data_IF_988835505228
#
_entry.id   IF_988835505228
#
_cell.length_a   1.000
_cell.length_b   1.000
_cell.length_c   1.000
_cell.angle_alpha   90.00
_cell.angle_beta   90.00
_cell.angle_gamma   90.00
#
_symmetry.space_group_name_H-M   'P 1'
#
loop_
_entity.id
_entity.type
_entity.pdbx_description
1 polymer ?
#
# COMPACT_ATOMS: atom_id res chain seq x y z
N UNK A 1 -15.53 -8.69 10.91
CA UNK A 1 -15.44 -8.29 9.60
C UNK A 1 -13.90 -9.21 9.88
N UNK A 2 -13.64 -10.00 8.90
CA UNK A 2 -12.63 -10.64 8.80
C UNK A 2 -11.98 -10.08 7.51
N UNK A 3 -10.60 -10.19 7.44
CA UNK A 3 -9.58 -9.84 6.73
C UNK A 3 -9.29 -10.31 5.62
N UNK A 4 -9.50 -11.07 4.29
CA UNK A 4 -8.92 -11.96 3.16
C UNK A 4 -7.21 -11.56 2.79
N UNK A 5 -6.25 -12.04 2.59
CA UNK A 5 -5.27 -12.00 1.53
C UNK A 5 -5.32 -12.56 0.40
N UNK A 6 -5.52 -11.43 -0.71
CA UNK A 6 -5.75 -11.79 -1.79
C UNK A 6 -4.60 -11.80 -3.06
N UNK A 7 -3.65 -11.79 -2.78
CA UNK A 7 -1.96 -11.66 -3.12
C UNK A 7 -0.92 -12.10 -2.42
N UNK A 8 0.56 -12.42 -3.37
CA UNK A 8 1.70 -12.58 -2.42
C UNK A 8 1.97 -11.02 -1.78
N UNK A 9 2.39 -10.73 -0.88
CA UNK A 9 3.32 -9.81 -0.54
C UNK A 9 4.34 -9.06 -1.23
N UNK A 10 4.43 -8.04 -1.21
CA UNK A 10 5.57 -7.60 -2.21
C UNK A 10 5.80 -6.11 -1.70
N UNK A 11 7.05 -5.83 -2.06
CA UNK A 11 7.31 -4.29 -1.38
C UNK A 11 6.71 -3.36 -2.25
N UNK A 12 6.54 -1.94 -1.59
CA UNK A 12 6.07 -0.50 -2.34
C UNK A 12 7.18 -0.08 -3.49
N UNK A 13 7.15 0.66 -4.10
CA UNK A 13 7.93 1.04 -4.57
C UNK A 13 8.33 2.18 -4.24
N UNK A 14 9.21 2.65 -4.06
CA UNK A 14 9.70 4.23 -3.82
C UNK A 14 9.98 5.75 -4.24
N UNK A 15 8.75 5.69 -5.42
CA UNK A 15 8.71 6.95 -6.57
C UNK A 15 7.37 6.66 -7.23
N UNK A 16 7.13 7.32 -7.60
CA UNK A 16 5.46 7.23 -8.43
C UNK A 16 5.64 6.48 -9.47
N UNK A 17 6.50 6.65 -10.28
CA UNK A 17 7.26 5.57 -11.33
C UNK A 17 7.21 3.96 -11.04
N UNK A 18 7.40 3.56 -9.35
CA UNK A 18 7.56 2.24 -8.93
C UNK A 18 7.07 1.95 -8.26
N UNK A 19 5.80 2.61 -7.96
CA UNK A 19 4.27 3.08 -7.52
C UNK A 19 3.68 1.27 -7.92
N UNK A 20 2.77 0.64 -7.14
CA UNK A 20 2.28 -0.46 -7.30
C UNK A 20 0.72 -0.65 -7.10
N UNK A 21 -0.06 -0.87 -7.98
CA UNK A 21 -1.39 -0.90 -7.67
C UNK A 21 -1.82 -2.23 -6.71
N UNK A 22 -0.81 -3.06 -6.44
CA UNK A 22 -1.30 -4.22 -5.73
C UNK A 22 -2.42 -5.18 -6.15
N UNK A 23 -2.15 -5.62 -8.26
CA UNK A 23 -2.99 -6.28 -8.49
C UNK A 23 -4.44 -5.43 -8.95
N UNK A 24 -4.05 -4.13 -8.82
CA UNK A 24 -5.64 -3.39 -8.87
C UNK A 24 -6.40 -3.36 -7.89
N UNK A 25 -6.16 -3.83 -6.55
CA UNK A 25 -6.81 -4.11 -5.26
C UNK A 25 -7.51 -2.65 -4.92
N UNK A 26 -8.22 -3.22 -4.40
CA UNK A 26 -9.31 -1.46 -3.26
C UNK A 26 -8.58 -1.56 -2.19
N UNK A 27 -8.29 -2.95 -1.39
CA UNK A 27 -8.02 -2.93 -0.20
C UNK A 27 -6.59 -3.43 0.20
N UNK A 28 -5.52 -2.78 0.63
CA UNK A 28 -4.66 -3.33 0.61
C UNK A 28 -3.82 -3.27 2.03
N UNK A 29 -3.24 -4.53 2.31
CA UNK A 29 -2.60 -4.66 3.64
C UNK A 29 -1.17 -4.46 3.70
N UNK A 30 -1.04 -3.01 4.51
CA UNK A 30 0.74 -2.77 4.39
C UNK A 30 1.01 -3.12 5.85
N UNK A 31 2.45 -2.80 5.80
CA UNK A 31 3.22 -3.86 7.30
C UNK A 31 4.55 -2.87 6.77
N UNK A 32 4.78 -1.90 7.82
CA UNK A 32 6.04 -1.63 7.96
C UNK A 32 6.95 -2.55 8.45
N UNK A 33 7.96 -3.15 7.93
CA UNK A 33 8.56 -4.19 8.06
C UNK A 33 10.05 -3.71 8.92
N UNK A 34 10.19 -2.56 9.11
CA UNK A 34 11.84 -1.88 9.37
C UNK A 34 11.81 -1.36 11.27
N UNK A 35 12.58 -0.69 11.27
CA UNK A 35 12.48 -0.23 12.48
C UNK A 35 12.54 1.14 12.65
N UNK A 36 11.91 1.97 11.79
CA UNK A 36 12.07 3.19 11.53
C UNK A 36 10.57 3.53 10.59
N UNK A 37 9.78 5.14 11.08
CA UNK A 37 8.62 5.17 10.82
C UNK A 37 8.95 5.82 8.94
N UNK A 38 7.80 5.22 8.06
CA UNK A 38 8.11 5.62 6.95
C UNK A 38 7.28 6.28 6.28
N UNK A 39 6.69 7.33 5.31
CA UNK A 39 5.61 8.08 4.73
C UNK A 39 5.23 6.98 3.55
N UNK A 40 3.97 6.78 3.66
CA UNK A 40 3.53 5.97 2.15
C UNK A 40 2.50 7.04 1.39
N UNK A 41 2.51 6.93 0.62
CA UNK A 41 1.98 7.76 -0.61
C UNK A 41 0.96 6.97 -1.55
N UNK A 42 -0.58 7.52 -1.58
CA UNK A 42 -1.23 7.27 -2.61
C UNK A 42 -1.58 8.28 -3.77
N UNK A 43 -1.05 7.90 -4.80
CA UNK A 43 -1.26 8.56 -6.42
C UNK A 43 -2.44 7.98 -7.02
N UNK A 44 -2.75 8.96 -7.86
CA UNK A 44 -3.93 8.34 -8.99
C UNK A 44 -3.72 7.35 -9.70
N UNK A 45 -2.18 7.09 -10.26
CA UNK A 45 -2.00 5.74 -10.54
C UNK A 45 -0.28 5.74 -11.14
N UNK A 46 -0.09 4.41 -11.67
CA UNK A 46 1.46 3.89 -11.52
C UNK A 46 2.16 4.96 -12.17
N UNK A 47 3.16 5.71 -11.74
CA UNK A 47 3.49 7.36 -12.81
C UNK A 47 2.95 8.45 -12.69
N UNK A 48 1.83 8.36 -12.17
CA UNK A 48 1.03 9.37 -12.09
C UNK A 48 1.38 10.69 -11.13
N UNK A 49 1.03 12.12 -11.73
CA UNK A 49 1.37 13.31 -10.90
C UNK A 49 0.47 13.75 -9.73
N UNK A 50 -0.58 12.93 -9.77
CA UNK A 50 -1.44 13.63 -8.53
C UNK A 50 -1.44 12.82 -7.31
N UNK A 51 -0.96 13.50 -6.20
CA UNK A 51 -0.97 12.82 -5.17
C UNK A 51 -2.77 12.87 -4.61
N UNK A 52 -3.00 11.97 -3.48
CA UNK A 52 -4.49 11.85 -3.20
C UNK A 52 -4.34 11.70 -1.81
N UNK A 53 -3.02 10.84 -1.32
CA UNK A 53 -2.67 11.68 0.23
C UNK A 53 -1.65 10.71 0.74
N UNK A 54 -0.99 11.06 2.05
CA UNK A 54 0.06 10.37 2.35
C UNK A 54 -0.48 10.48 4.05
N UNK A 55 0.45 9.43 4.34
CA UNK A 55 0.28 8.71 5.81
C UNK A 55 1.64 8.42 6.23
N UNK A 56 2.00 8.37 7.81
CA UNK A 56 2.89 8.03 8.38
C UNK A 56 3.00 6.11 8.86
N UNK A 57 3.92 5.73 8.52
CA UNK A 57 3.26 4.62 9.46
C UNK A 57 4.25 4.42 10.25
N UNK A 58 4.22 4.10 11.16
CA UNK A 58 5.12 3.85 12.69
C UNK A 58 5.70 2.50 11.95
N UNK A 59 7.09 2.18 12.68
CA UNK A 59 8.01 0.80 12.91
C UNK A 59 7.30 -0.34 13.38
N UNK A 60 7.30 -1.70 12.54
CA UNK A 60 6.59 -2.71 12.75
C UNK A 60 5.10 -2.00 12.78
N UNK A 61 4.53 -1.77 12.09
CA UNK A 61 3.28 -1.85 12.38
C UNK A 61 2.08 -1.83 11.10
N UNK A 62 1.09 -2.53 11.25
CA UNK A 62 0.27 -2.82 9.94
C UNK A 62 -1.01 -2.01 9.88
N UNK A 63 -1.13 -1.67 8.93
CA UNK A 63 -2.26 -0.84 7.93
C UNK A 63 -3.24 -1.34 6.90
N UNK A 64 -4.71 -1.00 6.76
CA UNK A 64 -5.39 -1.51 5.92
C UNK A 64 -5.60 -0.31 4.98
N UNK A 65 -5.41 -0.19 3.48
CA UNK A 65 -5.99 1.32 3.14
C UNK A 65 -6.36 1.08 1.96
N UNK A 66 -7.80 1.72 1.91
CA UNK A 66 -8.48 1.32 1.03
C UNK A 66 -8.66 2.35 -0.45
N UNK A 67 -8.49 2.18 -1.43
CA UNK A 67 -7.90 3.21 -2.66
C UNK A 67 -8.86 2.29 -3.94
N UNK A 68 -9.15 3.31 -4.76
CA UNK A 68 -9.66 2.61 -6.03
C UNK A 68 -8.61 1.71 -7.10
N UNK A 69 -8.88 0.67 -7.60
CA UNK A 69 -8.47 -0.14 -8.39
C UNK A 69 -6.87 0.60 -9.09
N UNK A 70 -7.31 1.68 -9.52
CA UNK A 70 -6.13 2.22 -10.59
C UNK A 70 -4.98 3.09 -9.74
N UNK A 71 -5.43 3.32 -8.36
CA UNK A 71 -4.36 4.09 -7.34
C UNK A 71 -3.54 3.34 -7.42
N UNK A 72 -2.79 3.75 -7.24
CA UNK A 72 -1.18 3.24 -6.73
C UNK A 72 -0.12 3.39 -5.58
N UNK A 73 -0.11 2.85 -4.76
CA UNK A 73 1.11 3.21 -3.49
C UNK A 73 2.66 3.28 -3.65
N UNK A 74 3.18 4.07 -3.14
CA UNK A 74 4.71 3.99 -2.95
C UNK A 74 4.83 4.45 -1.57
N UNK A 75 6.12 3.83 -1.06
CA UNK A 75 6.39 4.19 0.15
C UNK A 75 8.28 5.28 0.53
N UNK A 76 8.33 5.81 1.48
CA UNK A 76 9.54 6.17 1.35
C UNK A 76 10.82 5.31 1.05
N UNK A 77 10.68 4.17 1.26
CA UNK A 77 11.70 2.59 1.48
C UNK A 77 10.89 1.80 1.22
N UNK A 78 11.62 0.98 0.56
CA UNK A 78 11.48 -0.96 0.33
C UNK A 78 11.11 -1.44 1.66
N UNK A 79 10.86 -1.44 2.94
CA UNK A 79 10.73 -2.13 3.89
C UNK A 79 9.38 -1.97 3.92
N UNK A 80 8.47 -1.56 3.52
CA UNK A 80 6.98 -1.28 3.70
C UNK A 80 6.73 -2.16 2.21
N UNK A 81 6.15 -3.22 2.80
CA UNK A 81 5.75 -4.34 1.85
C UNK A 81 3.78 -4.17 2.02
N UNK A 82 3.40 -4.79 1.31
CA UNK A 82 2.00 -5.15 0.50
C UNK A 82 1.23 -5.60 -0.02
N UNK A 83 0.06 -6.26 0.31
CA UNK A 83 -0.37 -7.34 -0.93
C UNK A 83 -1.77 -6.87 -0.48
N UNK A 84 -2.14 -7.24 -1.72
CA UNK A 84 -3.69 -7.43 -2.01
C UNK A 84 -5.00 -8.08 -0.94
N UNK A 85 -5.90 -6.95 -0.65
CA UNK A 85 -6.67 -7.74 0.74
C UNK A 85 -8.15 -7.64 0.02
N UNK A 86 -8.95 -8.39 0.97
CA UNK A 86 -10.29 -7.49 0.74
C UNK A 86 -11.02 -8.17 2.02
N UNK A 87 -12.41 -7.35 2.09
CA UNK A 87 -13.51 -7.78 3.40
C UNK A 87 -14.15 -8.93 3.18
N UNK A 88 -14.02 -10.17 4.53
CA UNK A 88 -15.00 -10.88 4.53
C UNK A 88 -16.54 -10.19 4.28
N UNK A 89 -17.13 -11.14 3.06
CA UNK A 89 -18.40 -10.38 3.14
C UNK A 89 -19.83 -11.12 3.48
N UNK A 90 -19.04 -12.47 4.32
CA UNK A 90 -20.28 -13.60 4.90
C UNK A 90 -20.18 -13.45 6.23
#
# INVERSE_FOLDING_TARGET
>A
MITNIKGAQAACGTDAAGASTFGSATVVRLCNNGSTARLVTVIDSVGGSTTIGTFTMPANTVEFVEKKSTEAIFAANAEVLGSAAAYSIS
#
